data_IF_461007989688
#
_entry.id   IF_461007989688
#
_cell.length_a   1.000
_cell.length_b   1.000
_cell.length_c   1.000
_cell.angle_alpha   90.00
_cell.angle_beta   90.00
_cell.angle_gamma   90.00
#
_symmetry.space_group_name_H-M   'P 1'
#
loop_
_entity.id
_entity.type
_entity.pdbx_description
1 polymer ?
#
# COMPACT_ATOMS: atom_id res chain seq x y z
N UNK A 1 -42.97 -19.61 34.29
CA UNK A 1 -41.61 -19.58 33.70
C UNK A 1 -41.90 -18.65 32.12
N UNK A 2 -41.13 -17.26 32.83
CA UNK A 2 -41.12 -16.17 31.77
C UNK A 2 -40.55 -16.42 30.70
N UNK A 3 -40.45 -17.11 29.57
CA UNK A 3 -39.80 -16.92 28.85
C UNK A 3 -39.43 -15.29 27.70
N UNK A 4 -38.14 -14.93 27.97
CA UNK A 4 -37.88 -13.61 27.60
C UNK A 4 -37.19 -13.84 26.21
N UNK A 5 -37.66 -13.44 25.50
CA UNK A 5 -37.66 -13.70 23.66
C UNK A 5 -36.29 -12.47 23.67
N UNK A 6 -34.84 -12.60 23.35
CA UNK A 6 -33.87 -11.54 23.02
C UNK A 6 -34.15 -11.44 21.54
N UNK A 7 -34.78 -10.36 20.91
CA UNK A 7 -34.25 -9.78 19.68
C UNK A 7 -33.13 -9.14 19.54
N UNK A 8 -32.37 -9.84 18.81
CA UNK A 8 -31.47 -9.20 18.01
C UNK A 8 -31.38 -8.23 17.23
N UNK A 9 -31.17 -7.11 17.68
CA UNK A 9 -31.36 -5.58 16.94
C UNK A 9 -30.29 -5.72 15.58
N UNK A 10 -30.27 -5.48 14.87
CA UNK A 10 -29.43 -5.90 13.38
C UNK A 10 -28.71 -4.85 13.35
N UNK A 11 -27.48 -4.47 13.63
CA UNK A 11 -26.63 -3.16 13.06
C UNK A 11 -26.66 -2.80 11.95
N UNK A 12 -26.66 -1.49 11.52
CA UNK A 12 -26.85 -1.53 9.77
C UNK A 12 -25.51 -1.47 9.21
N UNK A 13 -25.33 -2.21 8.26
CA UNK A 13 -24.35 -2.42 7.54
C UNK A 13 -22.94 -1.18 7.28
N UNK A 14 -22.56 -0.94 8.02
CA UNK A 14 -21.80 -0.06 7.80
C UNK A 14 -20.86 -0.30 6.29
N UNK A 15 -20.90 0.70 5.12
CA UNK A 15 -20.13 0.51 4.09
C UNK A 15 -18.65 0.67 4.32
N UNK A 16 -18.33 -1.03 4.15
CA UNK A 16 -16.68 -1.09 4.63
C UNK A 16 -16.17 -0.11 3.60
N UNK A 17 -15.40 1.23 3.40
CA UNK A 17 -15.00 1.29 2.66
C UNK A 17 -13.18 0.86 2.54
N UNK A 18 -13.03 -0.04 1.61
CA UNK A 18 -11.68 -0.73 1.32
C UNK A 18 -10.92 0.24 1.16
N UNK A 19 -9.82 0.56 2.47
CA UNK A 19 -8.87 1.16 2.00
C UNK A 19 -8.07 0.28 1.31
N UNK A 20 -7.27 1.20 -0.12
CA UNK A 20 -6.37 0.39 -0.26
C UNK A 20 -5.27 0.18 0.50
N UNK A 21 -4.67 -0.55 0.52
CA UNK A 21 -4.07 -1.09 1.59
C UNK A 21 -2.45 -1.26 0.84
N UNK A 22 -1.86 -0.51 0.94
CA UNK A 22 -0.24 -0.26 -0.04
C UNK A 22 0.13 -1.27 1.38
N UNK A 23 0.67 -2.50 1.15
CA UNK A 23 1.14 -3.08 2.15
C UNK A 23 2.47 -3.41 2.02
N UNK A 24 2.63 -3.29 0.48
CA UNK A 24 3.94 -3.60 -0.41
C UNK A 24 4.18 -2.69 -0.81
N UNK A 25 5.57 -2.24 -0.93
CA UNK A 25 6.30 -0.95 -1.17
C UNK A 25 6.50 -1.92 -2.61
N UNK A 26 6.73 -0.64 -3.87
CA UNK A 26 7.80 -0.88 -4.81
C UNK A 26 9.26 -0.95 -4.70
N UNK A 27 9.84 -1.55 -5.40
CA UNK A 27 11.43 -1.36 -5.56
C UNK A 27 11.98 -0.72 -5.18
N UNK A 28 11.38 1.07 -6.47
CA UNK A 28 12.59 2.34 -5.37
C UNK A 28 12.02 2.91 -4.28
N UNK A 29 10.71 2.33 -3.98
CA UNK A 29 10.45 3.50 -2.89
C UNK A 29 10.89 2.29 -1.60
N UNK A 30 11.20 0.63 -1.60
CA UNK A 30 11.87 -0.19 -0.98
C UNK A 30 13.46 0.37 -0.76
N UNK A 31 14.17 0.48 -2.04
CA UNK A 31 15.60 1.00 -1.86
C UNK A 31 15.88 2.37 -1.76
N UNK A 32 14.77 3.47 -1.64
CA UNK A 32 15.16 4.76 -1.33
C UNK A 32 14.90 4.75 0.46
N UNK A 33 14.60 3.73 0.63
CA UNK A 33 14.16 4.17 2.51
C UNK A 33 15.71 3.19 2.90
N UNK A 34 15.60 1.61 2.47
CA UNK A 34 17.10 1.24 2.46
C UNK A 34 18.59 2.00 2.67
N UNK A 35 18.54 2.79 1.63
CA UNK A 35 19.63 4.06 0.90
C UNK A 35 19.10 4.78 2.50
N UNK A 36 18.46 5.73 2.43
CA UNK A 36 18.30 6.58 3.83
C UNK A 36 18.70 5.95 5.15
N UNK A 37 18.27 4.66 5.47
CA UNK A 37 18.93 3.80 6.68
C UNK A 37 20.01 3.26 6.18
N UNK A 38 21.45 3.67 5.44
CA UNK A 38 22.46 3.78 5.30
C UNK A 38 22.33 1.84 4.96
N UNK A 39 21.82 1.30 4.68
CA UNK A 39 21.74 0.02 3.34
C UNK A 39 21.95 -0.02 1.96
N UNK A 40 23.37 -0.70 1.94
CA UNK A 40 23.38 -0.35 0.53
C UNK A 40 22.85 -0.97 -0.58
N UNK A 41 22.13 -0.53 -1.28
CA UNK A 41 21.58 -0.96 -2.76
C UNK A 41 22.02 -0.42 -3.83
N UNK A 42 21.31 -1.18 -5.11
CA UNK A 42 21.86 -1.19 -6.41
C UNK A 42 21.42 0.19 -6.47
N UNK A 43 21.82 0.97 -7.79
CA UNK A 43 21.85 2.39 -7.81
C UNK A 43 20.55 1.85 -9.21
N UNK A 44 19.39 2.05 -9.04
CA UNK A 44 18.69 2.30 -10.54
C UNK A 44 17.89 3.66 -10.60
N UNK A 45 17.20 4.32 -11.77
CA UNK A 45 16.36 4.69 -11.80
C UNK A 45 14.71 4.48 -12.86
N UNK A 46 13.50 4.76 -11.75
CA UNK A 46 12.38 4.23 -12.35
C UNK A 46 11.93 5.58 -12.68
N UNK A 47 11.76 5.17 -14.31
CA UNK A 47 11.11 6.23 -15.44
C UNK A 47 9.74 5.57 -15.83
N UNK A 48 9.24 6.46 -16.07
CA UNK A 48 7.48 6.76 -16.49
C UNK A 48 7.43 6.39 -18.04
N UNK A 49 8.43 6.70 -18.95
CA UNK A 49 9.00 6.53 -20.39
C UNK A 49 10.14 6.50 -20.60
N UNK A 50 10.19 5.39 -21.72
CA UNK A 50 11.36 4.87 -22.96
C UNK A 50 11.96 6.40 -23.35
N UNK A 51 11.66 7.44 -23.11
CA UNK A 51 12.17 8.80 -23.52
C UNK A 51 12.99 9.38 -22.33
N UNK A 52 12.46 9.03 -20.98
CA UNK A 52 13.21 9.65 -20.04
C UNK A 52 14.20 8.91 -19.36
N UNK A 53 14.16 7.45 -19.67
CA UNK A 53 15.12 6.46 -19.71
C UNK A 53 16.19 6.79 -20.94
N UNK A 54 16.40 7.56 -21.83
CA UNK A 54 17.19 7.84 -22.55
C UNK A 54 17.95 8.68 -22.21
N UNK A 55 17.41 9.81 -21.91
CA UNK A 55 17.68 11.43 -21.65
C UNK A 55 18.99 11.28 -20.05
N UNK A 56 17.94 9.89 -19.13
CA UNK A 56 18.88 10.01 -18.13
C UNK A 56 19.99 8.80 -18.12
N UNK A 57 20.08 8.19 -19.54
CA UNK A 57 21.46 7.26 -20.09
C UNK A 57 22.44 7.63 -20.91
N UNK A 58 22.01 8.45 -21.19
CA UNK A 58 22.74 8.80 -22.61
C UNK A 58 22.71 10.44 -22.20
#
# INVERSE_FOLDING_TARGET
>A
MLSRTIRRAAKPATTTRSFERYLNLHEYQSSALMKENGINVPVGIAAHSAKEVRDRVC
#
